data_IF_372344577901
#
_entry.id   IF_372344577901
#
_cell.length_a   1.000
_cell.length_b   1.000
_cell.length_c   1.000
_cell.angle_alpha   90.00
_cell.angle_beta   90.00
_cell.angle_gamma   90.00
#
_symmetry.space_group_name_H-M   'P 1'
#
loop_
_entity.id
_entity.type
_entity.pdbx_description
1 polymer ?
#
# COMPACT_ATOMS: atom_id res chain seq x y z
N UNK A 1 -3.43 -18.72 2.12
CA UNK A 1 -2.56 -18.67 1.29
C UNK A 1 -1.52 -19.93 0.39
N UNK A 2 -1.24 -19.47 -0.69
CA UNK A 2 -1.12 -20.52 -1.86
C UNK A 2 0.43 -20.55 -1.53
N UNK A 3 1.18 -22.17 -1.05
CA UNK A 3 2.36 -21.93 -0.76
C UNK A 3 2.58 -23.71 -1.89
N UNK A 4 4.05 -24.15 -1.78
CA UNK A 4 4.84 -24.90 -1.89
C UNK A 4 5.36 -25.42 -1.23
N UNK A 5 5.14 -27.26 -0.65
CA UNK A 5 6.05 -27.71 -0.04
C UNK A 5 6.46 -28.55 -1.22
N UNK A 6 7.86 -29.10 -0.23
CA UNK A 6 8.63 -30.28 -1.31
C UNK A 6 8.65 -31.22 -0.37
N UNK A 7 8.21 -32.13 -0.56
CA UNK A 7 8.35 -33.74 0.39
C UNK A 7 9.59 -34.82 -0.35
N UNK A 8 10.46 -34.68 0.14
CA UNK A 8 11.31 -35.98 0.04
C UNK A 8 11.17 -37.06 0.55
N UNK A 9 11.26 -38.48 -0.38
CA UNK A 9 11.34 -39.73 -0.01
C UNK A 9 12.36 -40.40 -0.41
N UNK A 10 12.93 -41.16 0.65
CA UNK A 10 13.93 -41.78 0.25
C UNK A 10 13.78 -42.96 0.42
N UNK A 11 13.71 -44.06 -0.74
CA UNK A 11 13.43 -45.68 -0.81
C UNK A 11 14.54 -46.44 -1.04
N UNK A 12 14.97 -47.38 -0.21
CA UNK A 12 15.92 -48.21 -0.62
C UNK A 12 15.04 -49.37 -1.80
N UNK A 13 15.39 -49.00 -3.06
CA UNK A 13 14.94 -50.23 -4.20
C UNK A 13 16.58 -50.81 -4.54
N UNK A 14 16.11 -52.17 -4.47
CA UNK A 14 18.07 -52.72 -4.30
C UNK A 14 18.83 -53.01 -5.27
N UNK A 15 19.28 -51.79 -5.57
CA UNK A 15 20.05 -51.60 -6.66
C UNK A 15 20.79 -49.83 -6.55
N UNK A 16 20.22 -49.12 -6.36
CA UNK A 16 20.47 -47.60 -6.71
C UNK A 16 19.42 -46.79 -5.37
N UNK A 17 19.95 -45.68 -4.89
CA UNK A 17 19.30 -44.63 -4.02
C UNK A 17 18.83 -43.70 -5.24
N UNK A 18 17.33 -43.76 -5.90
CA UNK A 18 17.10 -42.91 -6.27
C UNK A 18 16.25 -41.80 -5.72
N UNK A 19 16.73 -40.51 -5.70
CA UNK A 19 15.87 -39.33 -4.78
C UNK A 19 14.77 -38.46 -6.03
N UNK A 20 13.75 -39.35 -5.41
CA UNK A 20 12.38 -38.41 -6.38
C UNK A 20 12.01 -37.40 -5.11
N UNK A 21 11.94 -35.96 -6.07
CA UNK A 21 11.42 -34.60 -5.63
C UNK A 21 9.83 -34.51 -6.46
N UNK A 22 8.83 -34.14 -6.01
CA UNK A 22 7.42 -34.54 -6.51
C UNK A 22 6.63 -32.99 -5.63
N UNK A 23 6.79 -31.70 -6.27
CA UNK A 23 6.48 -30.44 -5.80
C UNK A 23 5.16 -30.82 -5.69
N UNK A 24 4.64 -30.60 -4.65
CA UNK A 24 2.95 -30.53 -3.72
C UNK A 24 2.39 -29.41 -4.06
N UNK A 25 1.39 -28.63 -4.65
CA UNK A 25 0.42 -27.44 -4.54
C UNK A 25 0.04 -27.48 -3.16
N UNK A 26 -0.35 -27.01 -2.26
CA UNK A 26 -1.39 -26.74 -1.51
C UNK A 26 -1.99 -25.60 -0.58
N UNK A 27 -3.02 -25.50 -0.07
CA UNK A 27 -3.18 -24.49 0.51
C UNK A 27 -3.50 -24.53 2.13
N UNK A 28 -2.89 -23.20 2.68
CA UNK A 28 -2.80 -23.42 4.16
C UNK A 28 -3.65 -22.18 4.69
N UNK A 29 -4.53 -22.96 5.53
CA UNK A 29 -5.43 -21.62 6.39
C UNK A 29 -4.57 -21.26 7.80
N UNK A 30 -4.24 -20.33 7.81
CA UNK A 30 -3.13 -19.47 8.74
C UNK A 30 -4.41 -18.45 9.36
N UNK A 31 -3.30 -18.41 10.63
CA UNK A 31 -4.20 -17.47 11.64
C UNK A 31 -2.96 -16.45 12.18
N UNK A 32 -3.29 -15.23 12.40
CA UNK A 32 -2.28 -14.38 13.87
C UNK A 32 -3.12 -14.81 14.88
N UNK A 33 -1.76 -14.77 16.05
CA UNK A 33 -1.95 -15.49 17.06
C UNK A 33 -1.03 -14.83 17.80
N UNK A 34 -0.99 -13.53 18.73
CA UNK A 34 0.12 -12.82 19.45
C UNK A 34 1.24 -12.33 18.67
N UNK A 35 0.54 -11.62 17.00
CA UNK A 35 1.67 -11.40 16.16
C UNK A 35 2.56 -12.10 15.38
N UNK A 36 2.55 -13.45 15.73
CA UNK A 36 2.73 -14.88 15.47
C UNK A 36 1.76 -15.59 14.13
N UNK A 37 2.17 -15.55 13.02
CA UNK A 37 1.99 -16.52 12.10
C UNK A 37 1.70 -17.80 12.54
N UNK A 38 0.44 -18.10 12.72
CA UNK A 38 0.28 -19.79 12.88
C UNK A 38 -0.87 -20.44 11.64
N UNK A 39 0.01 -21.67 11.99
CA UNK A 39 -1.10 -22.30 10.32
C UNK A 39 -1.57 -23.53 10.84
N UNK A 40 -2.60 -23.52 10.89
CA UNK A 40 -4.08 -24.05 11.39
C UNK A 40 -4.36 -25.19 10.47
N UNK A 41 -4.09 -25.66 9.23
CA UNK A 41 -4.66 -26.48 7.66
C UNK A 41 -3.81 -26.42 6.89
N UNK A 42 -3.83 -27.95 6.36
CA UNK A 42 -2.89 -27.38 4.87
C UNK A 42 -3.84 -28.70 4.56
N UNK A 43 -4.56 -28.10 3.26
CA UNK A 43 -4.95 -29.10 1.96
C UNK A 43 -4.33 -28.97 1.07
N UNK A 44 -4.26 -30.34 -0.02
CA UNK A 44 -4.54 -30.48 -1.44
C UNK A 44 -4.36 -29.74 -2.55
N UNK A 45 -4.29 -28.78 -3.05
CA UNK A 45 -4.54 -27.76 -3.44
C UNK A 45 -5.19 -28.18 -5.25
N UNK A 46 -6.16 -28.37 -5.61
CA UNK A 46 -7.31 -28.49 -6.76
C UNK A 46 -7.63 -27.32 -7.52
N UNK A 47 -7.14 -27.38 -8.57
CA UNK A 47 -7.21 -26.20 -9.77
C UNK A 47 -8.55 -25.81 -9.55
N UNK A 48 -9.90 -26.28 -9.00
CA UNK A 48 -11.08 -25.89 -9.20
C UNK A 48 -11.73 -25.48 -7.70
N UNK A 49 -12.09 -24.04 -7.52
CA UNK A 49 -12.26 -23.59 -6.71
C UNK A 49 -11.36 -23.17 -5.27
N UNK A 50 -10.66 -21.95 -5.79
CA UNK A 50 -9.36 -21.60 -4.89
C UNK A 50 -10.12 -20.84 -4.11
N UNK A 51 -10.38 -20.98 -2.39
CA UNK A 51 -11.36 -20.50 -1.66
C UNK A 51 -10.97 -19.38 -1.54
N UNK A 52 -12.04 -17.68 -1.78
CA UNK A 52 -11.58 -16.74 -1.61
C UNK A 52 -11.00 -16.37 -0.17
N UNK A 53 -9.84 -16.04 -0.35
CA UNK A 53 -8.61 -15.42 0.46
C UNK A 53 -9.34 -14.44 1.48
N UNK A 54 -9.71 -14.40 2.25
CA UNK A 54 -10.32 -12.88 3.26
C UNK A 54 -9.12 -12.76 4.06
N UNK A 55 -8.55 -11.74 4.12
CA UNK A 55 -7.37 -11.59 4.99
C UNK A 55 -8.05 -10.40 6.29
N UNK A 56 -7.56 -10.67 7.19
CA UNK A 56 -8.32 -10.29 8.67
C UNK A 56 -7.43 -8.47 8.50
N UNK A 57 -8.10 -7.94 8.70
CA UNK A 57 -8.10 -6.56 9.19
C UNK A 57 -7.34 -7.02 11.10
N UNK A 58 -6.02 -6.10 10.50
CA UNK A 58 -4.94 -6.60 11.81
C UNK A 58 -5.67 -5.11 12.84
N UNK A 59 -6.30 -4.14 12.84
CA UNK A 59 -7.44 -3.42 13.76
C UNK A 59 -6.22 -2.67 14.85
N UNK A 60 -5.11 -1.93 13.22
CA UNK A 60 -4.11 -0.71 13.61
C UNK A 60 -5.15 0.36 13.92
N UNK A 61 -4.35 0.61 15.17
CA UNK A 61 -5.14 2.22 15.65
C UNK A 61 -5.22 3.43 14.52
N UNK A 62 -6.00 4.05 14.40
CA UNK A 62 -5.98 5.53 13.20
C UNK A 62 -5.05 6.44 13.71
N UNK A 63 -4.57 6.60 14.83
CA UNK A 63 -3.91 7.51 15.06
C UNK A 63 -2.25 7.39 14.78
N UNK A 64 -2.19 6.02 14.29
CA UNK A 64 -0.74 5.71 13.55
C UNK A 64 -1.06 5.62 12.41
N UNK A 65 -2.29 4.92 11.78
CA UNK A 65 -2.53 5.26 10.34
C UNK A 65 -2.37 6.82 10.21
N UNK A 66 -2.83 7.86 10.36
CA UNK A 66 -3.02 9.04 10.49
C UNK A 66 -1.68 10.03 10.72
N UNK A 67 -1.07 9.57 11.93
CA UNK A 67 0.62 9.92 11.73
C UNK A 67 1.60 9.45 10.51
N UNK A 68 1.42 8.65 10.04
CA UNK A 68 2.31 7.82 8.86
C UNK A 68 1.40 8.71 7.51
N UNK A 69 0.10 8.87 7.27
CA UNK A 69 -0.23 9.76 6.33
C UNK A 69 0.15 11.08 6.48
N UNK A 70 0.33 12.06 7.73
CA UNK A 70 -0.01 13.30 7.57
C UNK A 70 2.06 13.26 6.94
N UNK A 71 2.74 12.26 7.89
CA UNK A 71 3.88 12.15 7.39
C UNK A 71 4.26 12.29 5.94
N UNK A 72 3.63 11.11 5.13
CA UNK A 72 3.95 11.23 3.75
C UNK A 72 3.22 12.25 2.81
N UNK A 73 2.48 13.07 3.58
CA UNK A 73 1.94 14.43 2.92
C UNK A 73 3.08 15.27 3.08
N UNK A 74 3.73 15.32 4.80
CA UNK A 74 4.64 16.67 4.59
C UNK A 74 6.15 16.14 3.72
N UNK A 75 6.29 14.73 3.92
CA UNK A 75 7.09 14.21 2.75
C UNK A 75 6.99 14.91 1.24
N UNK A 76 5.51 14.24 1.06
CA UNK A 76 5.64 14.71 -0.51
C UNK A 76 5.92 16.18 -1.24
N UNK A 77 5.42 17.62 -1.02
CA UNK A 77 5.95 18.83 -0.58
C UNK A 77 7.30 18.96 -0.26
N UNK A 78 7.68 18.57 0.75
CA UNK A 78 9.55 18.79 0.97
C UNK A 78 10.10 18.13 0.17
N UNK A 79 9.90 16.96 -0.76
CA UNK A 79 10.58 16.44 -2.19
C UNK A 79 10.39 16.99 -3.07
N UNK A 80 8.99 17.52 -3.33
CA UNK A 80 8.60 18.29 -4.77
C UNK A 80 9.59 19.33 -5.55
N UNK A 81 9.85 19.45 -6.67
CA UNK A 81 10.16 19.65 -7.65
C UNK A 81 9.77 21.05 -8.44
N UNK A 82 10.05 20.35 -9.55
CA UNK A 82 9.22 21.23 -10.95
C UNK A 82 7.58 20.17 -10.67
N UNK A 83 7.46 19.11 -10.09
CA UNK A 83 6.68 18.53 -9.89
C UNK A 83 6.56 17.17 -8.63
N UNK A 84 5.37 17.13 -8.32
CA UNK A 84 5.01 16.37 -7.15
C UNK A 84 6.07 15.03 -7.47
N UNK A 85 7.04 14.24 -6.19
CA UNK A 85 7.20 13.02 -6.74
C UNK A 85 6.34 11.55 -6.69
N UNK A 86 6.90 10.87 -7.53
CA UNK A 86 6.36 9.31 -7.59
C UNK A 86 5.75 8.96 -6.41
N UNK A 87 4.51 8.46 -6.26
CA UNK A 87 3.80 8.46 -4.56
C UNK A 87 2.89 9.34 -4.14
N UNK A 88 3.15 10.53 -4.49
CA UNK A 88 2.09 11.73 -4.21
C UNK A 88 1.36 11.94 -4.66
N UNK A 89 0.69 13.05 -4.63
CA UNK A 89 -0.49 13.76 -5.36
C UNK A 89 -0.10 14.17 -7.12
N UNK A 90 -0.87 13.70 -8.04
CA UNK A 90 0.05 13.77 -9.82
C UNK A 90 -0.10 15.79 -9.73
N UNK A 91 0.29 16.05 -9.77
CA UNK A 91 0.08 17.79 -10.04
C UNK A 91 1.78 18.41 -10.34
N UNK A 92 1.73 18.93 -11.51
CA UNK A 92 2.95 19.63 -12.46
C UNK A 92 2.30 21.79 -12.81
N UNK A 93 3.46 22.48 -12.36
CA UNK A 93 2.81 23.59 -12.96
C UNK A 93 3.30 23.58 -14.40
N UNK A 94 3.16 25.05 -15.13
CA UNK A 94 3.60 25.03 -16.40
C UNK A 94 4.94 24.81 -16.67
N UNK A 95 5.35 24.13 -17.89
CA UNK A 95 6.68 24.02 -18.72
C UNK A 95 7.23 25.53 -18.31
N UNK A 96 8.51 25.25 -17.80
CA UNK A 96 9.13 26.05 -17.76
C UNK A 96 9.03 27.46 -16.60
N UNK A 97 8.17 26.70 -15.57
CA UNK A 97 8.03 27.77 -14.09
C UNK A 97 9.05 27.33 -13.02
N UNK A 98 9.29 28.63 -12.74
CA UNK A 98 10.39 28.85 -11.97
C UNK A 98 10.33 29.25 -10.13
N UNK A 99 11.45 29.09 -9.45
CA UNK A 99 11.50 29.10 -7.92
C UNK A 99 9.57 28.66 -7.46
N UNK A 100 9.91 27.30 -7.52
CA UNK A 100 8.52 26.61 -7.37
C UNK A 100 8.60 26.28 -5.39
N UNK A 101 7.49 26.81 -5.16
CA UNK A 101 7.23 26.14 -3.85
C UNK A 101 6.18 25.37 -3.54
N UNK A 102 5.83 24.41 -2.63
CA UNK A 102 4.53 23.68 -2.83
C UNK A 102 4.29 23.61 -1.29
N UNK A 103 2.91 24.10 -0.97
CA UNK A 103 2.33 23.61 0.31
C UNK A 103 1.04 23.23 0.43
N UNK A 104 0.33 22.10 1.46
CA UNK A 104 -0.45 22.01 1.89
C UNK A 104 -1.16 23.17 2.88
N UNK A 105 -2.43 23.72 2.37
CA UNK A 105 -3.17 24.23 3.09
C UNK A 105 -4.02 23.61 4.18
N UNK A 106 -3.89 23.75 5.11
CA UNK A 106 -5.17 23.01 6.21
C UNK A 106 -4.49 21.73 6.38
N UNK A 107 -5.49 20.71 7.31
CA UNK A 107 -5.11 19.54 7.49
C UNK A 107 -5.38 18.20 6.26
N UNK A 108 -4.60 17.66 5.75
CA UNK A 108 -5.08 16.57 4.81
C UNK A 108 -5.79 15.87 5.42
N UNK A 109 -6.34 15.26 6.98
CA UNK A 109 -6.45 14.36 7.29
C UNK A 109 -7.66 15.07 8.11
N UNK A 110 -8.15 15.80 8.02
CA UNK A 110 -9.88 16.56 8.53
C UNK A 110 -10.72 15.74 8.45
N UNK A 111 -11.04 15.28 6.79
CA UNK A 111 -11.95 14.43 6.03
C UNK A 111 -11.56 13.51 5.99
N UNK A 112 -10.34 12.58 6.11
CA UNK A 112 -9.99 11.24 6.37
C UNK A 112 -10.28 10.48 6.67
N UNK A 113 -10.92 9.00 6.46
CA UNK A 113 -11.99 8.07 6.40
C UNK A 113 -11.09 6.96 6.19
N UNK A 114 -10.70 5.81 6.53
CA UNK A 114 -9.99 4.79 6.01
C UNK A 114 -10.71 3.67 6.10
N UNK A 115 -10.89 2.45 5.50
CA UNK A 115 -11.04 1.37 5.39
C UNK A 115 -10.47 0.59 4.67
N UNK A 116 -10.38 -0.64 5.37
CA UNK A 116 -9.72 -1.84 5.44
C UNK A 116 -10.22 -3.00 4.02
N UNK A 117 -9.43 -2.72 3.53
CA UNK A 117 -9.42 -3.67 2.41
C UNK A 117 -8.57 -5.29 2.04
N UNK A 118 -10.00 -6.07 2.10
CA UNK A 118 -9.30 -7.65 2.49
C UNK A 118 -8.65 -8.30 1.51
N UNK A 119 -8.89 -7.56 0.27
CA UNK A 119 -8.55 -8.70 -0.84
C UNK A 119 -6.99 -8.09 -1.08
N UNK A 120 -6.24 -7.06 -0.80
CA UNK A 120 -5.23 -6.34 -0.67
C UNK A 120 -4.40 -6.59 0.81
N UNK A 121 -5.21 -6.67 1.84
CA UNK A 121 -4.71 -6.12 2.65
C UNK A 121 -4.21 -5.25 3.39
N UNK A 122 -5.10 -4.05 2.59
CA UNK A 122 -4.46 -2.71 3.02
C UNK A 122 -5.28 -1.55 3.54
N UNK A 123 -5.39 -0.79 4.40
CA UNK A 123 -6.00 0.59 3.89
C UNK A 123 -6.27 1.66 3.13
N UNK A 124 -7.37 1.35 3.10
CA UNK A 124 -7.50 2.72 1.71
C UNK A 124 -8.24 3.66 2.24
N UNK A 125 -7.73 4.72 2.22
CA UNK A 125 -8.00 6.08 3.44
C UNK A 125 -8.64 7.45 2.42
N UNK A 126 -9.54 7.51 2.33
CA UNK A 126 -10.01 8.33 1.38
C UNK A 126 -10.35 9.98 2.14
N UNK A 127 -10.40 11.01 1.54
CA UNK A 127 -10.33 12.26 2.05
C UNK A 127 -10.11 13.54 1.45
N UNK A 128 -9.95 14.89 1.58
CA UNK A 128 -9.71 15.79 0.75
C UNK A 128 -8.78 16.37 1.64
N UNK A 129 -8.10 17.29 0.23
CA UNK A 129 -6.54 18.12 1.16
C UNK A 129 -6.99 19.02 -0.17
N UNK A 130 -6.17 20.60 0.36
CA UNK A 130 -5.65 21.68 -0.54
C UNK A 130 -4.05 21.58 -0.95
N UNK A 131 -4.04 22.14 -1.72
CA UNK A 131 -2.57 21.87 -1.80
C UNK A 131 -2.37 23.13 -2.65
N UNK A 132 -1.27 23.84 -2.30
CA UNK A 132 -1.02 25.39 -3.24
C UNK A 132 -0.09 25.03 -4.02
N UNK A 133 0.79 25.67 -5.08
CA UNK A 133 1.81 25.87 -5.86
C UNK A 133 2.23 27.78 -6.02
N UNK A 134 3.29 27.71 -5.20
CA UNK A 134 3.61 29.40 -5.92
C UNK A 134 4.68 29.25 -7.04
N UNK A 135 5.36 29.84 -7.78
CA UNK A 135 6.17 29.51 -9.04
C UNK A 135 5.82 30.63 -9.88
N UNK A 136 7.08 31.29 -10.10
CA UNK A 136 7.47 32.10 -11.19
C UNK A 136 7.16 31.86 -12.70
N UNK A 137 6.10 32.72 -13.44
CA UNK A 137 6.39 32.16 -14.88
C UNK A 137 6.02 33.60 -15.68
N UNK A 138 7.16 33.55 -16.98
CA UNK A 138 6.87 34.84 -17.37
C UNK A 138 7.51 35.76 -16.84
N UNK A 139 8.05 35.93 -15.75
CA UNK A 139 8.38 37.01 -14.91
C UNK A 139 7.49 37.25 -14.30
N UNK A 140 6.37 36.77 -13.97
CA UNK A 140 5.28 36.87 -13.16
C UNK A 140 5.38 35.92 -11.96
N UNK A 141 5.06 36.01 -10.78
CA UNK A 141 4.93 35.12 -9.66
C UNK A 141 3.09 34.87 -9.87
N UNK A 142 3.40 33.43 -10.00
CA UNK A 142 1.83 32.64 -9.41
C UNK A 142 1.55 31.83 -8.61
N UNK A 143 0.74 32.05 -8.09
CA UNK A 143 -0.45 30.93 -7.06
C UNK A 143 -1.06 30.35 -7.80
N UNK A 144 -1.05 28.68 -7.83
CA UNK A 144 -2.47 27.81 -8.08
C UNK A 144 -2.67 26.84 -6.93
N UNK A 145 -4.18 27.06 -6.87
CA UNK A 145 -4.92 26.31 -5.23
C UNK A 145 -5.44 25.05 -6.13
N UNK A 146 -5.86 23.63 -5.54
CA UNK A 146 -6.34 23.03 -5.98
C UNK A 146 -6.72 21.67 -4.68
N UNK A 147 -7.97 21.44 -4.66
CA UNK A 147 -8.70 20.75 -3.30
C UNK A 147 -9.39 19.73 -3.85
N UNK A 148 -8.34 18.39 -4.39
CA UNK A 148 -8.57 17.51 -4.67
C UNK A 148 -9.54 16.43 -3.84
N UNK A 149 -10.25 15.24 -4.26
CA UNK A 149 -10.40 14.40 -3.24
C UNK A 149 -8.99 13.08 -3.37
N UNK A 150 -8.78 12.48 -2.25
CA UNK A 150 -7.70 11.61 -2.58
C UNK A 150 -8.15 10.35 -2.13
N UNK A 151 -7.19 9.09 -2.65
CA UNK A 151 -7.33 8.19 -1.75
C UNK A 151 -5.91 7.26 -1.63
N UNK A 152 -5.70 7.26 -0.59
CA UNK A 152 -4.07 6.97 -0.05
C UNK A 152 -4.65 5.24 0.37
N UNK A 153 -3.02 4.45 0.31
CA UNK A 153 -2.88 3.00 0.15
C UNK A 153 -2.25 3.01 1.08
N UNK A 154 -1.96 2.04 2.27
CA UNK A 154 -1.83 2.27 3.42
C UNK A 154 -1.50 0.67 3.65
N UNK A 155 -0.28 0.14 3.52
CA UNK A 155 -0.18 -1.37 4.14
C UNK A 155 -0.15 -1.42 5.85
N UNK A 156 -0.55 -2.07 6.46
CA UNK A 156 -0.07 -2.53 7.95
C UNK A 156 0.75 -3.34 7.87
N UNK A 157 1.91 -3.00 8.61
CA UNK A 157 3.09 -3.98 8.67
C UNK A 157 3.84 -3.90 10.21
N UNK A 158 4.77 -4.93 10.77
CA UNK A 158 5.13 -5.07 11.82
C UNK A 158 6.13 -4.24 12.03
N UNK A 159 6.19 -3.33 11.55
CA UNK A 159 7.46 -1.88 12.03
C UNK A 159 5.66 -0.78 12.06
N UNK A 160 4.73 -0.80 11.67
CA UNK A 160 3.94 0.03 11.23
C UNK A 160 3.10 0.30 10.32
N UNK A 161 1.93 0.92 10.19
CA UNK A 161 1.60 1.22 8.52
C UNK A 161 2.65 2.11 7.53
N UNK A 162 2.43 1.72 6.79
CA UNK A 162 3.29 2.61 5.75
C UNK A 162 2.66 2.95 4.10
N UNK A 163 2.91 4.09 4.23
CA UNK A 163 2.16 4.65 2.90
C UNK A 163 2.84 4.09 1.78
N UNK A 164 2.19 3.53 0.92
CA UNK A 164 2.19 3.14 -0.29
C UNK A 164 2.31 4.13 -1.44
N UNK A 165 1.17 4.68 -1.61
CA UNK A 165 0.94 5.76 -2.63
C UNK A 165 -0.32 6.56 -1.90
N UNK A 166 -0.51 8.23 -2.86
CA UNK A 166 -1.52 9.03 -2.44
C UNK A 166 -2.11 9.16 -3.79
N UNK A 167 -2.99 9.26 -4.40
CA UNK A 167 -3.63 9.63 -5.48
C UNK A 167 -5.13 10.60 -4.84
N UNK A 168 -4.40 11.68 -6.42
CA UNK A 168 -6.13 12.10 -6.67
C UNK A 168 -7.03 11.13 -7.33
N UNK A 169 -8.29 11.19 -6.63
CA UNK A 169 -9.63 10.86 -7.48
C UNK A 169 -10.56 11.86 -8.13
N UNK A 170 -10.67 11.53 -9.03
CA UNK A 170 -11.55 12.31 -9.42
C UNK A 170 -13.19 11.73 -9.37
N UNK A 171 -14.21 13.09 -8.33
CA UNK A 171 -15.03 12.94 -8.48
C UNK A 171 -16.20 12.03 -9.92
N UNK A 172 -16.44 10.89 -9.77
CA UNK A 172 -16.83 10.42 -11.25
C UNK A 172 -18.20 11.10 -11.01
#
# INVERSE_FOLDING_TARGET
>A
MLGTVIVTADYTAAKELRRVVTPAKFWAKIKWVDGKLDVQEIKEHSAIGDPDIVKQDPKVPWELVAAKLSDAFTHCVNRAKSAMPAGCPEWSPPSGAEKINWSFTGDPLLTARATFDPKFAIYRVKGTYELAVRYSWLGTTKTDTRNPTYEAWIAPTLAGPVVLQIKDTTTA
#
